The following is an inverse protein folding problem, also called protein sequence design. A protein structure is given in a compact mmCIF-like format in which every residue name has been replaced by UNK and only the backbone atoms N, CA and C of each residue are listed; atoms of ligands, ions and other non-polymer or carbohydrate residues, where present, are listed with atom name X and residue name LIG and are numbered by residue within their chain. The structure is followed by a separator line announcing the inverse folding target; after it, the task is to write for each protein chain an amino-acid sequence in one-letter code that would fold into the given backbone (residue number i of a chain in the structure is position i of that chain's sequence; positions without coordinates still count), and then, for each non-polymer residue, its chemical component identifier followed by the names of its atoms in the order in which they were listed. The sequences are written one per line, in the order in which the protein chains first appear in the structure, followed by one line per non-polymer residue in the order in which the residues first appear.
data_IF_832328848062
#
_entry.id   IF_832328848062
#
_cell.length_a   1.000
_cell.length_b   1.000
_cell.length_c   1.000
_cell.angle_alpha   90.00
_cell.angle_beta   90.00
_cell.angle_gamma   90.00
#
_symmetry.space_group_name_H-M   'P 1'
#
loop_
_entity.id
_entity.type
_entity.pdbx_description
1 polymer ?
#
# COMPACT_ATOMS: atom_id res chain seq x y z
N UNK A 1 -7.54 10.76 -24.41
CA UNK A 1 -5.66 11.20 -24.20
C UNK A 1 -5.59 9.80 -22.84
N UNK A 2 -4.87 9.81 -23.56
CA UNK A 2 -4.14 8.12 -22.89
C UNK A 2 -3.37 8.82 -21.50
N UNK A 3 -4.15 8.42 -20.35
CA UNK A 3 -3.07 8.54 -19.01
C UNK A 3 -1.90 7.86 -18.66
N UNK A 4 -0.83 8.92 -19.32
CA UNK A 4 0.43 8.53 -18.86
C UNK A 4 0.53 7.97 -17.28
N UNK A 5 1.00 6.85 -16.95
CA UNK A 5 1.75 6.74 -15.87
C UNK A 5 3.45 7.24 -15.27
N UNK A 6 3.21 7.32 -14.21
CA UNK A 6 4.58 7.61 -14.36
C UNK A 6 5.47 6.82 -13.33
N UNK A 7 7.10 6.67 -13.47
CA UNK A 7 7.74 6.25 -12.32
C UNK A 7 8.71 6.52 -12.01
N UNK A 8 8.97 6.79 -10.60
CA UNK A 8 10.47 8.01 -10.10
C UNK A 8 11.05 6.88 -9.13
N UNK A 9 12.41 6.57 -9.17
CA UNK A 9 13.51 5.83 -8.51
C UNK A 9 13.96 6.72 -7.74
N UNK A 10 13.81 6.29 -6.34
CA UNK A 10 13.81 6.95 -5.04
C UNK A 10 14.78 6.58 -4.02
N UNK A 11 15.41 5.38 -4.87
CA UNK A 11 16.85 4.67 -3.81
C UNK A 11 17.74 5.79 -3.58
N UNK A 12 18.33 6.36 -3.91
CA UNK A 12 19.28 7.23 -3.63
C UNK A 12 18.80 8.58 -2.82
N UNK A 13 17.49 8.42 -3.05
CA UNK A 13 16.71 9.63 -2.29
C UNK A 13 16.46 9.53 -0.32
N UNK A 14 16.71 8.42 -0.21
CA UNK A 14 16.15 7.97 0.82
C UNK A 14 17.05 7.11 2.13
N UNK A 15 17.21 7.23 3.12
CA UNK A 15 17.80 6.95 4.75
C UNK A 15 17.79 5.68 4.43
N UNK A 16 18.95 4.08 5.33
CA UNK A 16 18.69 2.80 5.12
C UNK A 16 17.42 2.91 5.84
N UNK A 17 17.18 3.64 7.14
CA UNK A 17 15.72 3.76 7.86
C UNK A 17 14.37 3.49 7.31
N UNK A 18 14.46 4.80 6.58
CA UNK A 18 13.63 4.78 5.23
C UNK A 18 13.29 3.92 4.71
N UNK A 19 14.27 3.18 3.89
CA UNK A 19 14.06 2.30 2.90
C UNK A 19 13.91 0.58 4.51
N UNK A 20 13.73 1.26 5.15
CA UNK A 20 13.22 -0.16 6.02
C UNK A 20 12.33 -0.12 6.31
N UNK A 21 11.78 1.18 6.22
CA UNK A 21 10.13 1.63 6.69
C UNK A 21 9.24 1.22 5.74
N UNK A 22 9.97 1.46 4.42
CA UNK A 22 9.07 1.36 2.74
C UNK A 22 8.97 -0.39 2.64
N UNK A 23 10.04 -0.87 3.21
CA UNK A 23 10.13 -2.67 2.96
C UNK A 23 8.89 -3.37 3.75
N UNK A 24 9.12 -2.49 5.30
CA UNK A 24 8.12 -3.12 6.02
C UNK A 24 6.81 -2.95 5.71
N UNK A 25 5.93 -1.92 4.97
CA UNK A 25 4.87 -1.24 4.32
C UNK A 25 4.63 -2.47 3.53
N UNK A 26 5.45 -2.42 2.64
CA UNK A 26 5.43 -3.36 1.70
C UNK A 26 4.90 -4.46 1.85
N UNK A 27 5.51 -5.25 2.80
CA UNK A 27 5.69 -6.44 3.26
C UNK A 27 4.33 -6.54 4.40
N UNK A 28 4.36 -5.89 5.10
CA UNK A 28 2.84 -5.70 5.49
C UNK A 28 1.32 -5.70 4.42
N UNK A 29 1.90 -4.78 3.69
CA UNK A 29 0.28 -4.74 2.98
C UNK A 29 0.22 -6.10 1.81
N UNK A 30 1.45 -6.55 1.26
CA UNK A 30 1.46 -8.22 0.73
C UNK A 30 0.70 -9.38 1.94
N UNK A 31 1.10 -8.81 2.91
CA UNK A 31 0.81 -10.16 4.24
C UNK A 31 -0.68 -10.23 4.27
N UNK A 32 -1.31 -8.93 4.48
CA UNK A 32 -2.90 -8.44 4.54
C UNK A 32 -3.30 -8.86 3.30
N UNK A 33 -3.13 -8.70 2.19
CA UNK A 33 -3.69 -9.14 1.22
C UNK A 33 -3.83 -10.77 1.51
N UNK A 34 -2.38 -11.55 1.09
CA UNK A 34 -2.59 -12.86 1.38
C UNK A 34 -3.77 -13.41 2.45
N UNK A 35 -3.57 -12.91 3.83
CA UNK A 35 -4.50 -13.19 4.60
C UNK A 35 -6.19 -13.05 4.22
N UNK A 36 -6.34 -11.70 3.51
CA UNK A 36 -8.04 -11.41 2.95
C UNK A 36 -8.31 -11.89 1.66
N UNK A 37 -7.18 -12.88 1.27
CA UNK A 37 -7.42 -13.73 0.05
C UNK A 37 -7.91 -15.21 0.74
N UNK A 38 -7.38 -15.50 1.70
CA UNK A 38 -7.88 -16.60 2.38
C UNK A 38 -9.21 -16.65 2.95
N UNK A 39 -9.18 -15.67 3.85
CA UNK A 39 -10.47 -15.25 4.67
C UNK A 39 -11.42 -15.20 3.86
N UNK A 40 -11.55 -14.29 2.18
CA UNK A 40 -12.43 -14.53 1.53
C UNK A 40 -12.96 -15.68 1.15
N UNK A 41 -11.67 -16.78 0.67
CA UNK A 41 -12.02 -18.08 0.25
C UNK A 41 -12.88 -19.10 1.39
N UNK A 42 -12.48 -18.58 2.04
CA UNK A 42 -12.94 -19.79 3.76
C UNK A 42 -15.11 -19.34 3.63
N UNK A 43 -14.93 -17.75 3.59
CA UNK A 43 -16.30 -17.21 3.54
C UNK A 43 -17.39 -17.75 2.49
N UNK A 44 -16.54 -17.72 1.18
CA UNK A 44 -17.57 -18.27 -0.25
C UNK A 44 -17.34 -19.26 -0.17
N UNK A 45 -16.82 -20.64 0.60
CA UNK A 45 -16.54 -21.95 0.63
C UNK A 45 -17.92 -22.28 1.81
N UNK A 46 -18.23 -21.50 2.39
CA UNK A 46 -19.12 -21.36 4.01
C UNK A 46 -20.90 -21.13 3.23
N UNK A 47 -20.80 -20.18 2.35
CA UNK A 47 -21.80 -19.13 1.72
C UNK A 47 -21.16 -18.64 0.50
N UNK A 48 -21.68 -18.83 -0.83
CA UNK A 48 -21.55 -18.26 -1.87
C UNK A 48 -21.85 -16.58 -1.91
N UNK A 49 -23.13 -16.64 -1.53
CA UNK A 49 -23.53 -14.81 -1.47
C UNK A 49 -22.74 -14.24 -0.15
N UNK A 50 -22.25 -14.88 0.89
CA UNK A 50 -21.46 -14.01 1.62
C UNK A 50 -20.74 -12.74 1.72
N UNK A 51 -20.81 -11.76 2.32
CA UNK A 51 -20.18 -10.43 2.07
C UNK A 51 -18.72 -10.78 2.83
N UNK A 52 -17.99 -9.95 1.82
CA UNK A 52 -16.49 -10.00 2.14
C UNK A 52 -16.30 -8.43 2.57
N UNK A 53 -15.91 -8.28 3.92
CA UNK A 53 -15.81 -7.31 4.49
C UNK A 53 -14.84 -6.88 4.60
N UNK A 54 -14.22 -5.59 5.00
CA UNK A 54 -13.13 -4.63 5.14
C UNK A 54 -12.35 -4.84 6.19
N UNK A 55 -12.93 -5.71 7.06
CA UNK A 55 -12.54 -5.72 8.37
C UNK A 55 -11.20 -6.53 8.80
N UNK A 56 -10.42 -6.16 9.63
CA UNK A 56 -8.74 -7.11 9.50
C UNK A 56 -8.58 -7.23 11.18
N UNK A 57 -9.29 -6.72 11.92
CA UNK A 57 -9.22 -6.29 13.24
C UNK A 57 -8.67 -7.61 13.73
N UNK A 58 -9.11 -8.85 13.29
CA UNK A 58 -9.19 -10.19 14.21
C UNK A 58 -7.60 -10.87 13.53
N UNK A 59 -7.26 -10.17 12.21
CA UNK A 59 -5.92 -10.52 11.32
C UNK A 59 -4.38 -10.03 11.96
N UNK A 60 -4.96 -9.10 12.40
CA UNK A 60 -4.04 -7.70 12.82
C UNK A 60 -3.74 -8.51 14.37
N UNK A 61 -4.75 -9.05 15.33
CA UNK A 61 -4.53 -9.83 16.30
C UNK A 61 -3.51 -11.00 15.98
N UNK A 62 -3.86 -11.54 14.98
CA UNK A 62 -3.25 -12.92 15.32
C UNK A 62 -1.26 -12.78 16.05
N UNK A 63 -1.35 -13.88 16.80
CA UNK A 63 0.47 -13.48 17.28
C UNK A 63 0.92 -13.38 16.51
N UNK A 64 1.50 -14.44 15.56
CA UNK A 64 2.31 -14.53 14.40
C UNK A 64 2.23 -13.28 13.71
N UNK A 65 1.37 -12.75 13.34
CA UNK A 65 1.29 -11.54 12.25
C UNK A 65 1.53 -10.30 13.42
N UNK A 66 1.82 -10.03 14.32
CA UNK A 66 2.29 -8.66 15.43
C UNK A 66 2.88 -7.96 14.57
N UNK A 67 4.20 -8.22 13.84
CA UNK A 67 4.65 -6.90 12.91
C UNK A 67 3.76 -6.12 12.67
N UNK A 68 2.19 -6.40 11.68
CA UNK A 68 0.98 -5.60 11.23
C UNK A 68 1.08 -4.69 12.36
N UNK A 69 1.75 -4.51 12.94
CA UNK A 69 1.20 -3.16 14.06
C UNK A 69 2.16 -2.05 14.32
N UNK A 70 3.40 -2.59 13.27
CA UNK A 70 4.44 -1.65 13.13
C UNK A 70 4.37 -0.35 11.69
N UNK A 71 2.96 -1.39 11.05
CA UNK A 71 2.58 -0.77 9.67
C UNK A 71 1.81 0.04 9.43
N UNK A 72 1.84 1.44 9.22
CA UNK A 72 0.54 2.19 9.24
C UNK A 72 -0.19 1.49 8.82
N UNK A 73 -1.67 2.01 9.78
CA UNK A 73 -2.85 1.26 9.48
C UNK A 73 -4.18 2.06 7.94
N UNK A 74 -3.21 3.06 7.30
CA UNK A 74 -4.06 3.41 6.07
C UNK A 74 -3.50 2.75 5.02
N UNK A 75 -2.24 1.97 5.02
CA UNK A 75 -1.35 0.64 4.29
C UNK A 75 -2.61 -0.44 4.06
N UNK A 76 -2.36 -0.84 5.70
CA UNK A 76 -3.65 -1.73 5.52
C UNK A 76 -4.84 -1.94 5.31
N UNK A 77 -5.50 -1.20 5.19
CA UNK A 77 -6.72 -0.67 5.11
C UNK A 77 -6.63 -0.73 3.52
N UNK A 78 -6.04 -0.04 2.69
CA UNK A 78 -5.71 0.07 1.45
C UNK A 78 -5.47 -0.99 0.49
N UNK A 79 -4.56 -2.12 1.50
CA UNK A 79 -4.53 -3.58 1.19
C UNK A 79 -6.15 -4.13 0.88
N UNK A 80 -6.56 -4.35 2.26
CA UNK A 80 -7.71 -5.19 2.22
C UNK A 80 -8.70 -4.48 1.20
N UNK A 81 -9.39 -3.41 1.37
CA UNK A 81 -9.70 -2.29 0.49
C UNK A 81 -9.61 -2.94 -1.32
N UNK A 82 -8.77 -3.07 -1.80
CA UNK A 82 -8.27 -3.64 -2.88
C UNK A 82 -8.27 -5.01 -3.09
N UNK A 83 -7.96 -5.31 -2.15
CA UNK A 83 -8.43 -6.95 -2.49
C UNK A 83 -10.02 -7.62 -2.45
N UNK A 84 -10.86 -6.56 -1.70
CA UNK A 84 -12.24 -6.62 -1.54
C UNK A 84 -12.59 -6.53 -3.03
N UNK A 85 -12.20 -5.04 -3.47
CA UNK A 85 -12.50 -4.83 -4.89
C UNK A 85 -12.63 -6.11 -5.86
N UNK A 86 -10.72 -6.28 -6.04
CA UNK A 86 -10.57 -7.75 -6.83
C UNK A 86 -12.00 -8.90 -6.53
N UNK A 87 -11.82 -9.52 -5.56
CA UNK A 87 -12.68 -10.59 -4.89
C UNK A 87 -13.93 -10.62 -5.85
N UNK A 88 -14.49 -9.42 -6.02
CA UNK A 88 -16.36 -8.75 -6.19
C UNK A 88 -16.36 -8.58 -7.34
N UNK A 89 -15.26 -8.31 -8.18
CA UNK A 89 -14.67 -8.13 -9.83
C UNK A 89 -15.03 -9.34 -10.40
N UNK A 90 -14.44 -9.84 -9.75
CA UNK A 90 -14.23 -11.97 -9.98
C UNK A 90 -15.48 -12.66 -9.89
N UNK A 91 -16.36 -12.24 -8.84
CA UNK A 91 -17.56 -12.64 -8.53
C UNK A 91 -18.35 -12.01 -9.93
N UNK A 92 -18.46 -10.83 -10.11
CA UNK A 92 -19.15 -10.42 -11.17
C UNK A 92 -18.28 -10.82 -12.83
N UNK A 93 -17.64 -11.84 -12.83
CA UNK A 93 -16.95 -12.11 -14.26
C UNK A 93 -16.26 -11.33 -14.62
N UNK A 94 -15.28 -10.46 -13.84
CA UNK A 94 -14.59 -9.23 -14.60
C UNK A 94 -13.25 -9.92 -14.52
N UNK A 95 -12.94 -10.52 -13.72
CA UNK A 95 -11.41 -11.16 -13.70
C UNK A 95 -11.26 -12.14 -12.91
N UNK A 96 -10.16 -12.84 -13.10
CA UNK A 96 -9.72 -14.32 -12.20
C UNK A 96 -9.93 -13.50 -10.78
N UNK A 97 -10.06 -15.00 -10.21
CA UNK A 97 -9.77 -15.10 -8.50
C UNK A 97 -7.85 -14.27 -8.12
N UNK A 98 -8.46 -13.22 -7.18
CA UNK A 98 -6.92 -13.02 -6.85
C UNK A 98 -6.23 -13.77 -6.09
N UNK A 99 -4.73 -14.63 -6.58
CA UNK A 99 -3.91 -15.22 -6.30
C UNK A 99 -2.48 -14.99 -4.98
N UNK A 100 -2.36 -15.22 -4.01
CA UNK A 100 -1.54 -14.68 -2.91
C UNK A 100 -0.24 -14.33 -3.73
N UNK A 101 0.22 -13.62 -3.44
CA UNK A 101 1.81 -13.01 -4.51
C UNK A 101 2.70 -13.46 -3.13
N UNK A 102 3.37 -14.60 -4.23
CA UNK A 102 5.01 -15.10 -3.91
C UNK A 102 6.34 -14.19 -3.12
N UNK A 103 7.31 -14.72 -3.32
CA UNK A 103 8.49 -13.89 -2.83
C UNK A 103 8.95 -13.02 -3.75
N UNK A 104 8.61 -13.61 -5.15
CA UNK A 104 10.04 -13.62 -6.38
C UNK A 104 9.02 -12.61 -7.05
N UNK A 105 8.02 -11.85 -6.93
CA UNK A 105 6.88 -11.17 -7.58
C UNK A 105 7.12 -9.48 -7.20
N UNK A 106 7.08 -8.56 -7.79
CA UNK A 106 7.12 -7.08 -7.53
C UNK A 106 5.65 -6.98 -6.15
N UNK A 107 7.28 -6.38 -5.16
CA UNK A 107 5.90 -6.01 -4.53
C UNK A 107 5.64 -4.68 -4.19
N UNK A 108 4.68 -4.55 -3.81
CA UNK A 108 3.92 -2.82 -3.35
C UNK A 108 3.54 -2.73 -3.05
N UNK A 109 3.19 -1.40 -2.12
CA UNK A 109 2.24 -1.12 -1.30
C UNK A 109 1.49 0.10 -2.07
N UNK A 110 0.09 0.65 -1.15
CA UNK A 110 -0.90 1.93 -2.06
C UNK A 110 -0.41 2.87 -1.49
N UNK A 111 -0.18 4.19 -1.30
CA UNK A 111 0.07 5.37 -0.16
C UNK A 111 -1.18 6.21 -0.65
N UNK A 112 -2.11 6.20 -0.28
CA UNK A 112 -3.11 7.50 -0.32
C UNK A 112 -3.34 8.69 0.44
N UNK A 113 -3.64 9.53 -0.37
CA UNK A 113 -3.49 11.07 0.29
C UNK A 113 -3.49 11.61 1.80
N UNK A 114 -4.14 10.39 2.51
CA UNK A 114 -4.51 10.84 4.05
C UNK A 114 -3.05 10.28 4.56
N UNK A 115 -2.00 10.04 4.16
CA UNK A 115 -0.49 9.61 4.83
C UNK A 115 0.29 10.24 4.26
N UNK A 116 0.34 11.61 3.44
CA UNK A 116 1.21 12.38 2.98
C UNK A 116 0.76 13.35 2.70
N UNK A 117 1.77 14.34 2.30
CA UNK A 117 1.48 16.13 2.24
C UNK A 117 2.97 16.58 1.40
N UNK A 118 2.38 17.34 -0.07
CA UNK A 118 3.27 17.55 -1.10
C UNK A 118 3.54 18.95 -0.45
N UNK A 119 5.12 19.37 -0.39
CA UNK A 119 5.39 20.52 -0.47
C UNK A 119 6.28 21.18 -1.46
N UNK A 120 6.23 22.50 -2.57
CA UNK A 120 6.87 22.74 -2.99
C UNK A 120 7.88 23.35 -2.62
N UNK A 121 9.59 23.03 -3.41
CA UNK A 121 10.96 23.74 -2.51
C UNK A 121 11.07 24.21 -3.98
N UNK A 122 11.99 24.61 -3.95
CA UNK A 122 12.84 25.42 -5.05
C UNK A 122 13.47 24.80 -6.20
N UNK A 123 13.79 25.28 -7.04
CA UNK A 123 14.15 24.98 -8.50
C UNK A 123 13.23 23.14 -9.07
N UNK A 124 12.32 23.46 -8.65
CA UNK A 124 10.72 22.52 -9.07
C UNK A 124 10.67 21.15 -8.05
N UNK A 125 11.67 21.09 -7.10
CA UNK A 125 11.83 20.16 -6.40
C UNK A 125 10.32 20.22 -5.50
N UNK A 126 10.55 19.05 -4.72
CA UNK A 126 9.14 18.41 -4.40
C UNK A 126 9.22 17.85 -2.75
N UNK A 127 8.88 18.43 -1.40
CA UNK A 127 9.20 17.59 -0.13
C UNK A 127 7.78 16.70 -0.07
N UNK A 128 7.96 15.20 -0.12
CA UNK A 128 7.02 14.29 -0.05
C UNK A 128 6.99 13.73 1.90
N UNK A 129 6.02 14.17 2.27
CA UNK A 129 6.04 14.28 3.40
C UNK A 129 4.99 13.03 4.24
N UNK A 130 5.58 11.97 5.06
CA UNK A 130 4.54 10.92 5.55
C UNK A 130 4.05 11.11 7.04
N UNK A 131 2.84 10.73 6.63
CA UNK A 131 2.13 11.23 8.59
C UNK A 131 0.95 9.61 8.90
N UNK A 132 1.59 9.42 9.57
CA UNK A 132 0.28 8.00 10.46
C UNK A 132 -0.78 8.93 11.16
N UNK A 133 -1.92 8.57 10.71
CA UNK A 133 -2.95 8.88 11.02
C UNK A 133 -4.00 8.04 12.03
N UNK A 134 -3.44 7.68 12.80
CA UNK A 134 -3.43 6.38 13.92
C UNK A 134 -4.55 7.42 14.75
N UNK A 135 -4.62 8.78 15.45
CA UNK A 135 -5.03 9.50 16.27
C UNK A 135 -5.68 10.68 15.50
N UNK A 136 -6.56 11.60 16.34
CA UNK A 136 -7.36 12.75 15.93
C UNK A 136 -6.07 13.53 15.57
N UNK A 137 -4.76 13.76 15.95
CA UNK A 137 -3.64 14.40 15.52
C UNK A 137 -2.54 14.06 14.64
N UNK A 138 -2.24 14.23 13.51
CA UNK A 138 -1.46 13.15 12.74
C UNK A 138 0.04 13.40 12.64
N UNK A 139 0.39 12.28 13.14
CA UNK A 139 2.14 12.11 13.58
C UNK A 139 3.08 12.04 12.12
N UNK A 140 3.90 12.98 12.36
CA UNK A 140 4.87 13.15 11.40
C UNK A 140 5.75 11.88 11.64
N UNK A 141 5.90 10.88 10.43
CA UNK A 141 6.98 9.90 10.19
C UNK A 141 8.28 10.55 9.58
N UNK A 142 8.61 10.78 8.69
CA UNK A 142 9.78 11.23 8.11
C UNK A 142 8.94 12.17 6.51
N UNK A 143 10.15 12.60 6.07
CA UNK A 143 10.57 13.20 4.35
C UNK A 143 10.94 12.44 3.47
N UNK A 144 10.79 13.04 2.24
CA UNK A 144 12.04 12.56 1.48
C UNK A 144 11.83 13.74 0.20
N UNK A 145 12.89 14.14 -0.57
CA UNK A 145 12.95 14.96 -1.20
C UNK A 145 12.84 14.85 -3.06
N UNK A 146 12.11 15.04 -3.15
CA UNK A 146 12.09 14.81 -4.59
C UNK A 146 12.36 15.78 -6.04
N UNK A 147 12.99 15.05 -6.82
CA UNK A 147 13.44 15.69 -7.64
C UNK A 147 12.59 17.00 -8.74
N UNK A 148 11.25 15.87 -8.57
CA UNK A 148 10.09 16.71 -9.20
C UNK A 148 8.93 16.14 -9.20
N UNK A 149 7.77 16.36 -8.88
CA UNK A 149 6.60 15.44 -8.70
C UNK A 149 5.32 15.54 -9.22
N UNK A 150 5.08 14.68 -10.50
CA UNK A 150 3.81 14.57 -11.21
C UNK A 150 2.69 14.76 -11.08
N UNK A 151 2.07 15.67 -11.55
CA UNK A 151 0.63 16.21 -10.61
C UNK A 151 -0.65 14.56 -10.52
N UNK A 152 -0.33 13.64 -10.94
CA UNK A 152 -0.81 12.38 -10.28
C UNK A 152 -0.15 12.00 -8.82
N UNK A 153 0.94 12.32 -8.43
CA UNK A 153 1.25 11.90 -7.03
C UNK A 153 0.25 12.32 -6.01
N UNK A 154 -0.55 13.56 -6.03
CA UNK A 154 -0.94 14.23 -5.47
C UNK A 154 -2.08 13.14 -4.90
N UNK A 155 -2.62 12.26 -5.71
CA UNK A 155 -3.89 11.73 -5.73
C UNK A 155 -3.75 10.69 -4.94
N UNK A 156 -2.56 9.86 -4.99
CA UNK A 156 -2.16 8.78 -4.73
C UNK A 156 -1.06 7.73 -5.86
N UNK A 157 -0.28 7.09 -5.02
CA UNK A 157 0.80 6.56 -5.46
C UNK A 157 1.04 5.66 -5.10
N UNK A 158 2.28 4.27 -5.47
CA UNK A 158 2.49 3.32 -5.18
C UNK A 158 3.73 2.96 -4.71
N UNK A 159 4.29 3.01 -3.85
CA UNK A 159 5.59 2.43 -3.83
C UNK A 159 6.28 1.05 -3.92
N UNK A 160 6.99 0.34 -4.64
CA UNK A 160 7.31 -0.15 -5.53
C UNK A 160 9.05 -0.59 -4.49
N UNK A 161 9.00 -1.92 -4.95
CA UNK A 161 10.59 -2.38 -4.68
C UNK A 161 10.98 -3.84 -5.68
N UNK A 162 12.21 -3.28 -6.62
CA UNK A 162 13.05 -4.62 -7.06
C UNK A 162 14.46 -4.24 -6.67
N UNK A 163 14.53 -5.29 -6.22
CA UNK A 163 15.91 -5.92 -5.74
C UNK A 163 16.11 -4.92 -4.43
N UNK A 164 17.00 -4.31 -4.70
CA UNK A 164 17.45 -3.14 -3.82
C UNK A 164 16.94 -1.47 -3.98
N UNK A 165 16.40 -1.56 -5.50
CA UNK A 165 15.79 -0.24 -5.68
C UNK A 165 14.24 -0.11 -5.32
N UNK A 166 14.13 1.20 -4.85
CA UNK A 166 12.34 1.54 -4.64
C UNK A 166 12.14 2.98 -5.79
N UNK A 167 10.63 2.54 -5.76
CA UNK A 167 10.23 3.36 -6.70
C UNK A 167 8.95 4.06 -6.30
N UNK A 168 8.51 5.14 -7.00
CA UNK A 168 6.84 5.73 -6.61
C UNK A 168 6.68 5.87 -8.33
N UNK A 169 5.12 5.14 -7.94
CA UNK A 169 4.19 5.21 -9.60
C UNK A 169 3.22 5.23 -9.85
N UNK A 170 2.70 5.55 -10.53
CA UNK A 170 1.14 5.93 -10.36
C UNK A 170 0.24 5.67 -12.03
#
# INVERSE_FOLDING_TARGET
MAIRGFSIEITDKMSSRQATHFAQWIGGSNVMRNQKIEESLELIRADKGSEIHQKYAAIKAKPELAFLKEVPVQILRNSASMLIADVNACRSGLRKFPKPKGRNRKRSCVVTKEMFILEPLEAGRTLLTFYEKATKKPVRMFSIQLDYAPQQLAKQFRISRQGRRFYLSG
#
